data_IF_813447978113
#
_entry.id   IF_813447978113
#
_cell.length_a   1.000
_cell.length_b   1.000
_cell.length_c   1.000
_cell.angle_alpha   90.00
_cell.angle_beta   90.00
_cell.angle_gamma   90.00
#
_symmetry.space_group_name_H-M   'P 1'
#
loop_
_entity.id
_entity.type
_entity.pdbx_description
1 polymer ?
#
# COMPACT_ATOMS: atom_id res chain seq x y z
N UNK A 1 -13.38 9.15 12.49
CA UNK A 1 -14.44 9.61 14.19
C UNK A 1 -15.55 9.65 13.81
N UNK A 2 -15.73 8.45 15.17
CA UNK A 2 -16.45 8.19 16.23
C UNK A 2 -15.45 6.80 17.36
N UNK A 3 -14.72 6.34 16.49
CA UNK A 3 -14.01 5.49 17.17
C UNK A 3 -12.50 5.66 18.09
N UNK A 4 -12.03 6.23 18.07
CA UNK A 4 -10.96 7.12 18.65
C UNK A 4 -11.26 6.78 19.81
N UNK A 5 -12.13 6.11 20.59
CA UNK A 5 -11.43 6.25 22.30
C UNK A 5 -11.15 5.52 22.74
N UNK A 6 -11.49 4.13 22.19
CA UNK A 6 -11.21 2.57 23.03
C UNK A 6 -10.17 1.74 22.59
N UNK A 7 -9.02 2.24 21.53
CA UNK A 7 -8.47 1.57 21.24
C UNK A 7 -6.61 2.79 21.20
N UNK A 8 -6.47 2.52 22.63
CA UNK A 8 -5.23 4.02 22.55
C UNK A 8 -3.79 3.48 21.57
N UNK A 9 -3.92 1.64 22.16
CA UNK A 9 -2.02 1.53 22.15
C UNK A 9 -2.15 1.35 20.24
N UNK A 10 -3.23 0.52 19.64
CA UNK A 10 -3.51 0.02 18.51
C UNK A 10 -3.24 1.11 17.56
N UNK A 11 -3.92 1.98 18.15
CA UNK A 11 -3.82 3.10 17.15
C UNK A 11 -2.33 3.84 16.93
N UNK A 12 -1.70 3.76 18.44
CA UNK A 12 -0.49 4.03 18.00
C UNK A 12 0.34 3.01 17.18
N UNK A 13 0.23 1.68 17.21
CA UNK A 13 1.12 0.75 16.52
C UNK A 13 0.45 1.14 14.64
N UNK A 14 -0.51 1.46 14.83
CA UNK A 14 -1.17 1.82 13.46
C UNK A 14 -0.23 2.60 12.93
N UNK A 15 -0.13 4.01 13.62
CA UNK A 15 0.30 4.97 13.15
C UNK A 15 1.81 4.80 12.65
N UNK A 16 2.70 4.29 14.13
CA UNK A 16 3.58 3.91 13.97
C UNK A 16 4.04 2.75 12.38
N UNK A 17 3.06 1.18 12.25
CA UNK A 17 3.75 0.76 10.95
C UNK A 17 3.23 1.55 9.90
N UNK A 18 2.08 2.55 9.85
CA UNK A 18 1.38 3.45 8.55
C UNK A 18 2.83 4.81 8.34
N UNK A 19 4.03 4.69 9.04
CA UNK A 19 4.77 5.59 8.75
C UNK A 19 6.21 5.02 8.49
N UNK A 20 6.34 3.48 9.05
CA UNK A 20 6.94 2.85 8.43
C UNK A 20 7.32 2.02 7.17
N UNK A 21 5.91 1.86 6.80
CA UNK A 21 5.42 1.07 5.24
C UNK A 21 5.23 1.86 4.23
N UNK A 22 4.87 3.54 5.08
CA UNK A 22 5.16 4.63 3.92
C UNK A 22 5.97 4.91 3.18
N UNK A 23 7.27 4.64 4.42
CA UNK A 23 8.85 4.90 3.37
C UNK A 23 9.07 3.82 2.15
N UNK A 24 8.17 2.91 2.54
CA UNK A 24 8.98 1.71 1.58
C UNK A 24 7.77 1.69 0.17
N UNK A 25 6.39 1.81 0.52
CA UNK A 25 5.76 2.80 -0.43
C UNK A 25 6.20 3.70 -1.56
N UNK A 26 6.87 4.73 -0.86
CA UNK A 26 6.74 6.16 -1.23
C UNK A 26 8.64 5.76 -2.35
N UNK A 27 9.21 4.57 -1.90
CA UNK A 27 10.18 4.09 -2.87
C UNK A 27 10.49 3.16 -3.90
N UNK A 28 9.21 2.17 -3.61
CA UNK A 28 9.50 1.05 -4.67
C UNK A 28 7.96 0.93 -5.18
N UNK A 29 6.72 1.82 -4.79
CA UNK A 29 5.69 1.77 -5.18
C UNK A 29 4.75 2.65 -5.74
N UNK A 30 5.54 4.04 -5.16
CA UNK A 30 4.87 5.89 -5.76
C UNK A 30 5.33 5.92 -7.31
N UNK A 31 6.05 5.30 -8.04
CA UNK A 31 5.99 5.95 -9.46
C UNK A 31 5.53 5.10 -10.02
N UNK A 32 4.93 3.89 -9.83
CA UNK A 32 4.02 3.15 -10.40
C UNK A 32 2.38 3.55 -10.07
N UNK A 33 2.41 4.21 -8.80
CA UNK A 33 0.68 4.72 -8.51
C UNK A 33 0.29 5.85 -8.85
N UNK A 34 -1.17 5.93 -9.36
CA UNK A 34 -1.66 6.91 -9.56
C UNK A 34 -2.58 7.23 -8.26
N UNK A 35 -1.85 8.93 -7.58
CA UNK A 35 -2.47 9.07 -6.92
C UNK A 35 -3.70 9.95 -6.28
N UNK A 36 -4.46 10.69 -7.65
CA UNK A 36 -5.06 11.64 -7.86
C UNK A 36 -5.45 12.19 -9.30
N UNK A 37 -6.43 12.83 -9.53
CA UNK A 37 -7.06 12.71 -11.42
C UNK A 37 -5.83 13.97 -11.54
N UNK A 38 -5.24 14.28 -11.01
CA UNK A 38 -4.02 15.68 -11.38
C UNK A 38 -2.88 14.80 -11.81
N UNK A 39 -2.22 14.08 -10.90
CA UNK A 39 -1.17 12.90 -11.52
C UNK A 39 -1.26 11.89 -12.75
N UNK A 40 -2.83 11.74 -12.89
CA UNK A 40 -3.69 10.76 -14.13
C UNK A 40 -3.14 11.55 -15.34
N UNK A 41 -3.78 12.74 -15.58
CA UNK A 41 -3.91 13.82 -16.37
C UNK A 41 -2.40 13.88 -16.93
N UNK A 42 -1.49 14.17 -16.20
CA UNK A 42 0.32 14.79 -16.06
C UNK A 42 0.50 13.38 -16.72
N UNK A 43 0.08 12.08 -16.16
CA UNK A 43 1.09 10.54 -16.87
C UNK A 43 0.11 10.59 -18.34
N UNK A 44 -0.95 10.30 -18.33
CA UNK A 44 -1.56 10.52 -19.43
C UNK A 44 -0.82 11.79 -20.65
N UNK A 45 -0.75 12.50 -20.28
CA UNK A 45 0.24 13.84 -21.09
C UNK A 45 1.44 13.03 -21.53
N UNK A 46 1.88 12.68 -20.75
CA UNK A 46 3.15 12.37 -20.61
C UNK A 46 3.43 10.58 -21.51
N UNK A 47 2.39 9.91 -21.51
CA UNK A 47 2.24 8.52 -22.55
C UNK A 47 1.47 9.15 -23.60
N UNK A 48 0.84 9.77 -23.93
CA UNK A 48 0.59 10.47 -25.09
C UNK A 48 1.68 11.16 -25.93
N UNK A 49 2.37 12.03 -24.85
CA UNK A 49 3.53 12.55 -26.00
C UNK A 49 4.40 11.64 -26.16
N UNK A 50 5.16 10.38 -25.58
CA UNK A 50 5.65 9.61 -25.88
C UNK A 50 5.24 8.53 -26.90
N UNK A 51 4.13 8.72 -27.58
CA UNK A 51 3.06 7.86 -28.90
C UNK A 51 2.76 6.79 -29.25
N UNK A 52 2.56 6.38 -27.31
CA UNK A 52 1.82 4.87 -26.44
C UNK A 52 0.46 5.38 -26.68
N UNK A 53 -0.34 6.46 -26.70
CA UNK A 53 -1.75 6.61 -27.10
C UNK A 53 -2.07 6.69 -28.43
N UNK A 54 -2.41 5.46 -28.81
CA UNK A 54 -2.99 4.98 -29.91
C UNK A 54 -4.63 5.00 -30.51
N UNK A 55 -5.39 4.96 -31.40
CA UNK A 55 -6.86 4.90 -31.87
C UNK A 55 -6.75 3.36 -31.19
N UNK A 56 -5.89 2.07 -31.12
CA UNK A 56 -5.97 0.86 -30.44
C UNK A 56 -5.68 1.14 -29.23
N UNK A 57 -5.48 1.88 -28.48
CA UNK A 57 -5.02 1.67 -26.76
C UNK A 57 -6.86 1.62 -26.06
N UNK A 58 -6.92 0.93 -25.35
CA UNK A 58 -8.25 0.46 -24.44
C UNK A 58 -8.21 0.81 -22.90
N UNK A 59 -8.70 1.80 -22.29
CA UNK A 59 -9.07 2.38 -21.43
C UNK A 59 -10.14 0.90 -20.17
N UNK A 60 -9.70 0.32 -19.63
CA UNK A 60 -9.87 -0.79 -18.40
C UNK A 60 -9.95 -0.17 -16.95
N UNK A 61 -10.97 0.44 -16.65
CA UNK A 61 -10.86 0.22 -15.13
C UNK A 61 -11.77 -0.47 -14.06
N UNK A 62 -11.01 -1.36 -13.44
CA UNK A 62 -11.11 -2.35 -12.27
C UNK A 62 -11.22 -1.59 -10.99
N UNK A 63 -13.09 -2.10 -10.57
CA UNK A 63 -12.82 -0.81 -9.37
C UNK A 63 -12.65 -2.06 -8.38
N UNK A 64 -11.87 -1.73 -7.46
CA UNK A 64 -11.70 -2.44 -6.52
C UNK A 64 -12.80 -1.99 -5.02
N UNK A 65 -14.07 -2.41 -4.45
CA UNK A 65 -14.38 -1.98 -3.45
C UNK A 65 -14.22 -3.40 -2.26
N UNK A 66 -14.56 -2.59 -1.45
CA UNK A 66 -14.55 -3.26 0.03
C UNK A 66 -13.09 -4.40 0.25
N UNK A 67 -11.85 -3.75 -0.54
CA UNK A 67 -10.60 -4.57 -0.17
C UNK A 67 -10.33 -5.33 1.21
N UNK A 68 -10.61 -4.71 1.99
CA UNK A 68 -10.57 -5.05 3.73
C UNK A 68 -11.20 -6.41 3.91
N UNK A 69 -12.04 -6.11 3.61
CA UNK A 69 -13.07 -7.27 3.49
C UNK A 69 -13.04 -8.85 2.48
N UNK A 70 -13.00 -8.46 1.49
CA UNK A 70 -12.24 -9.46 0.38
C UNK A 70 -10.85 -10.02 0.66
N UNK A 71 -9.87 -9.35 1.03
CA UNK A 71 -8.69 -10.00 1.24
C UNK A 71 -8.55 -10.10 2.81
N UNK A 72 -8.76 -12.15 3.10
CA UNK A 72 -8.69 -12.83 3.88
C UNK A 72 -7.09 -12.24 4.85
N UNK A 73 -7.60 -12.00 6.53
CA UNK A 73 -6.54 -11.67 7.09
C UNK A 73 -5.06 -11.88 6.99
N UNK A 74 -4.95 -13.16 7.15
CA UNK A 74 -3.73 -13.63 7.17
C UNK A 74 -2.93 -13.77 5.45
N UNK A 75 -3.55 -14.04 4.43
CA UNK A 75 -3.56 -13.76 3.65
C UNK A 75 -2.88 -12.06 3.00
N UNK A 76 -3.47 -11.44 3.80
CA UNK A 76 -2.74 -9.79 3.54
C UNK A 76 -1.93 -9.79 4.17
N UNK A 77 -1.39 -10.09 5.48
CA UNK A 77 0.00 -10.39 5.95
C UNK A 77 1.02 -11.15 5.43
N UNK A 78 0.86 -11.94 4.51
CA UNK A 78 1.61 -12.87 3.55
C UNK A 78 1.92 -12.29 2.62
N UNK A 79 1.18 -11.22 1.88
CA UNK A 79 1.29 -10.24 1.07
C UNK A 79 2.29 -9.10 1.57
N UNK A 80 2.04 -8.95 2.52
CA UNK A 80 3.30 -7.92 2.60
C UNK A 80 4.58 -8.21 2.70
N UNK A 81 4.41 -9.46 3.66
CA UNK A 81 6.05 -9.63 4.29
C UNK A 81 6.34 -10.10 2.62
N UNK A 82 5.77 -10.79 1.87
CA UNK A 82 5.87 -11.12 0.74
C UNK A 82 6.66 -10.06 -0.39
N UNK A 83 6.08 -8.75 -0.79
CA UNK A 83 6.77 -7.34 -0.82
C UNK A 83 7.68 -7.07 -0.17
N UNK A 84 7.92 -7.45 1.33
CA UNK A 84 9.32 -6.65 2.11
C UNK A 84 10.62 -7.52 1.22
N UNK A 85 10.07 -8.53 0.97
CA UNK A 85 11.44 -9.94 0.83
C UNK A 85 11.75 -9.54 -0.54
N UNK A 86 10.47 -9.48 -1.65
CA UNK A 86 11.03 -8.81 -3.21
C UNK A 86 11.99 -7.91 -3.13
N UNK A 87 11.81 -7.23 -2.37
CA UNK A 87 12.70 -6.14 -2.48
C UNK A 87 14.07 -5.91 -1.30
N UNK A 88 14.37 -7.67 -1.16
CA UNK A 88 15.64 -7.80 -0.16
C UNK A 88 15.02 -7.06 1.25
N UNK A 89 13.97 -6.76 1.47
CA UNK A 89 13.89 -6.09 3.20
C UNK A 89 14.23 -7.36 4.22
N UNK A 90 15.38 -7.53 5.24
CA UNK A 90 15.16 -8.45 6.07
C UNK A 90 15.01 -7.85 7.18
N UNK A 91 14.60 -6.48 7.12
CA UNK A 91 14.79 -5.27 8.23
C UNK A 91 14.20 -4.14 7.72
N UNK A 92 13.01 -3.81 8.15
CA UNK A 92 13.18 -1.97 7.68
C UNK A 92 12.80 -0.68 9.01
N UNK A 93 14.25 -0.31 8.75
CA UNK A 93 15.18 0.32 10.29
C UNK A 93 15.02 0.25 11.48
N UNK A 94 16.25 -0.92 11.36
CA UNK A 94 16.17 -1.97 11.81
C UNK A 94 15.50 -2.95 12.69
N UNK A 95 13.89 -2.88 11.96
CA UNK A 95 13.12 -3.69 12.57
C UNK A 95 13.12 -4.98 11.80
N UNK A 96 13.10 -5.86 12.40
CA UNK A 96 12.94 -7.27 11.68
C UNK A 96 11.93 -7.67 11.07
N UNK A 97 11.52 -8.35 9.55
CA UNK A 97 10.54 -7.94 9.32
C UNK A 97 9.14 -9.29 10.07
N UNK A 98 9.52 -10.37 10.82
CA UNK A 98 8.81 -11.04 12.01
C UNK A 98 7.98 -10.35 12.81
N UNK A 99 8.54 -9.08 13.26
CA UNK A 99 8.28 -8.38 14.07
C UNK A 99 7.06 -7.20 13.57
N UNK A 100 7.38 -6.61 12.04
CA UNK A 100 6.68 -6.25 11.48
C UNK A 100 5.17 -6.66 10.72
N UNK A 101 5.46 -8.18 10.94
CA UNK A 101 4.31 -8.86 10.79
C UNK A 101 3.72 -9.27 12.35
N UNK A 102 3.86 -9.49 13.08
CA UNK A 102 3.39 -9.66 14.55
C UNK A 102 2.36 -7.81 14.93
N UNK A 103 2.99 -7.52 14.35
CA UNK A 103 2.62 -5.48 14.69
C UNK A 103 1.36 -5.27 14.21
N UNK A 104 1.25 -5.70 12.21
CA UNK A 104 0.35 -5.55 11.47
C UNK A 104 -0.46 -6.79 12.17
N UNK A 105 -0.35 -8.03 12.57
CA UNK A 105 -1.81 -9.03 13.03
C UNK A 105 -2.38 -8.61 13.87
N UNK A 106 -1.57 -7.73 14.84
CA UNK A 106 -2.24 -6.75 16.65
C UNK A 106 -3.24 -5.75 15.73
N UNK A 107 -2.48 -5.03 14.65
CA UNK A 107 -3.42 -3.66 13.85
C UNK A 107 -4.75 -4.48 13.03
N UNK A 108 -4.50 -5.45 12.70
CA UNK A 108 -6.16 -6.20 11.49
C UNK A 108 -6.82 -7.09 12.38
N UNK A 109 -6.17 -7.60 13.46
CA UNK A 109 -7.71 -8.39 14.74
C UNK A 109 -8.25 -7.88 15.84
N UNK A 110 -8.05 -6.50 15.80
CA UNK A 110 -8.67 -5.69 16.30
C UNK A 110 -9.79 -5.01 15.73
#
# INVERSE_FOLDING_TARGET
PIVSSMNMPTTRISKFLGKLLRLIFDKHARSATIIDGVDLIHRLEAYTTNGHLIPKTYLCTVNITDLYTMLPQEESLDILIEFLVQYDYQKVQNIPIDIIRKLALIVIKE
#
